data_IF_452462169106
#
_entry.id   IF_452462169106
#
_cell.length_a   1.000
_cell.length_b   1.000
_cell.length_c   1.000
_cell.angle_alpha   90.00
_cell.angle_beta   90.00
_cell.angle_gamma   90.00
#
_symmetry.space_group_name_H-M   'P 1'
#
loop_
_entity.id
_entity.type
_entity.pdbx_description
1 polymer ?
#
# COMPACT_ATOMS: atom_id res chain seq x y z
N UNK A 1 73.82 14.19 -32.79
CA UNK A 1 73.43 14.25 -31.85
C UNK A 1 72.07 14.61 -31.32
N UNK A 2 71.38 13.50 -31.55
CA UNK A 2 69.83 14.08 -32.27
C UNK A 2 69.44 13.10 -31.01
N UNK A 3 68.67 13.74 -30.53
CA UNK A 3 68.04 13.41 -29.65
C UNK A 3 66.10 14.15 -29.58
N UNK A 4 65.50 12.27 -30.27
CA UNK A 4 63.94 12.42 -30.77
C UNK A 4 63.33 12.43 -28.79
N UNK A 5 62.27 13.04 -28.72
CA UNK A 5 60.99 13.15 -27.61
C UNK A 5 60.37 11.94 -28.24
N UNK A 6 59.88 10.98 -27.45
CA UNK A 6 58.43 9.94 -27.36
C UNK A 6 57.10 10.64 -27.11
N UNK A 7 56.98 10.40 -27.83
CA UNK A 7 55.23 10.69 -27.77
C UNK A 7 54.54 9.73 -26.89
N UNK A 8 54.24 10.22 -25.75
CA UNK A 8 53.27 9.55 -24.81
C UNK A 8 52.09 9.58 -25.61
N UNK A 9 51.22 8.32 -25.87
CA UNK A 9 50.14 7.90 -26.10
C UNK A 9 49.24 8.00 -24.87
N UNK A 10 48.60 9.32 -24.56
CA UNK A 10 47.37 8.99 -23.16
C UNK A 10 46.19 8.07 -24.15
N UNK A 11 45.96 7.10 -23.32
CA UNK A 11 45.09 6.35 -23.64
C UNK A 11 44.08 6.91 -22.63
N UNK A 12 42.56 7.57 -23.38
CA UNK A 12 41.86 7.61 -22.88
C UNK A 12 40.95 6.22 -22.07
N UNK A 13 40.16 6.81 -21.04
CA UNK A 13 39.99 5.81 -19.97
C UNK A 13 38.27 4.92 -20.77
N UNK A 14 38.52 3.94 -20.86
CA UNK A 14 37.81 3.26 -21.22
C UNK A 14 36.41 3.63 -20.24
N UNK A 15 35.20 4.15 -20.56
CA UNK A 15 33.82 3.80 -20.05
C UNK A 15 33.43 2.63 -19.70
N UNK A 16 33.59 2.18 -18.75
CA UNK A 16 33.25 0.84 -18.31
C UNK A 16 31.83 1.14 -18.20
N UNK A 17 31.25 0.76 -19.12
CA UNK A 17 29.44 0.77 -19.08
C UNK A 17 29.48 -0.23 -18.29
N UNK A 18 29.29 -0.23 -16.57
CA UNK A 18 28.21 -0.90 -15.98
C UNK A 18 26.90 -1.25 -16.18
N UNK A 19 26.98 -1.62 -16.99
CA UNK A 19 25.24 -2.31 -17.14
C UNK A 19 25.29 -3.62 -16.22
N UNK A 20 25.29 -3.02 -15.03
CA UNK A 20 24.99 -4.18 -13.68
C UNK A 20 23.94 -5.12 -13.89
N UNK A 21 23.72 -5.61 -14.48
CA UNK A 21 22.56 -6.40 -14.63
C UNK A 21 22.00 -6.95 -13.17
N UNK A 22 21.66 -6.75 -12.51
CA UNK A 22 21.18 -6.82 -10.95
C UNK A 22 19.98 -7.66 -11.36
N UNK A 23 20.60 -8.88 -11.27
CA UNK A 23 19.14 -10.20 -11.00
C UNK A 23 18.45 -9.96 -10.22
N UNK A 24 17.52 -8.92 -11.02
CA UNK A 24 16.56 -8.86 -9.65
C UNK A 24 15.95 -10.09 -9.40
N UNK A 25 15.79 -10.03 -8.16
CA UNK A 25 15.52 -11.32 -7.52
C UNK A 25 13.81 -11.55 -7.26
N UNK A 26 12.95 -12.54 -7.77
CA UNK A 26 11.70 -12.26 -7.85
C UNK A 26 11.11 -12.73 -6.80
N UNK A 27 10.45 -12.15 -5.67
CA UNK A 27 9.94 -12.72 -4.57
C UNK A 27 8.47 -13.77 -5.07
N UNK A 28 8.50 -15.30 -4.69
CA UNK A 28 7.37 -15.28 -4.34
C UNK A 28 6.59 -15.30 -3.33
N UNK A 29 5.48 -15.37 -3.96
CA UNK A 29 4.28 -14.94 -2.91
C UNK A 29 3.38 -16.35 -2.64
N UNK A 30 2.98 -16.82 -3.92
CA UNK A 30 2.36 -17.73 -4.59
C UNK A 30 2.85 -18.80 -5.34
N UNK A 31 3.17 -19.96 -4.26
CA UNK A 31 3.45 -21.19 -5.42
C UNK A 31 2.95 -21.36 -6.59
N UNK A 32 3.37 -21.36 -7.53
CA UNK A 32 3.23 -21.76 -8.88
C UNK A 32 2.43 -20.65 -9.55
N UNK A 33 2.90 -19.07 -9.41
CA UNK A 33 2.14 -17.77 -9.31
C UNK A 33 2.63 -17.85 -11.38
N UNK A 34 1.28 -16.67 -11.79
CA UNK A 34 1.92 -17.00 -13.36
C UNK A 34 1.98 -15.38 -13.99
N UNK A 35 1.63 -14.27 -12.93
CA UNK A 35 2.48 -13.78 -12.98
C UNK A 35 3.17 -12.48 -11.75
N UNK A 36 3.80 -11.55 -12.76
CA UNK A 36 4.76 -10.95 -11.78
C UNK A 36 3.96 -8.93 -11.90
N UNK A 37 4.25 -8.91 -10.54
CA UNK A 37 3.71 -7.56 -10.21
C UNK A 37 5.41 -7.20 -10.08
N UNK A 38 5.51 -6.29 -10.87
CA UNK A 38 6.53 -4.94 -10.14
C UNK A 38 6.27 -3.75 -9.51
N UNK A 39 6.81 -3.95 -8.41
CA UNK A 39 5.48 -2.89 -7.48
C UNK A 39 6.84 -1.62 -6.92
N UNK A 40 6.08 -0.26 -6.89
CA UNK A 40 6.56 0.49 -6.11
C UNK A 40 8.32 1.00 -6.95
N UNK A 41 8.49 2.49 -7.06
CA UNK A 41 9.73 2.96 -7.85
C UNK A 41 11.04 2.07 -7.91
N UNK A 42 10.84 1.21 -7.18
CA UNK A 42 12.59 0.24 -7.41
C UNK A 42 12.12 -0.89 -8.25
N UNK A 43 10.41 -1.20 -8.28
CA UNK A 43 10.18 -2.38 -9.26
C UNK A 43 10.80 -3.88 -8.51
N UNK A 44 10.41 -3.50 -6.87
CA UNK A 44 10.41 -5.03 -6.46
C UNK A 44 9.28 -5.65 -7.28
N UNK A 45 10.05 -7.09 -7.38
CA UNK A 45 9.39 -8.25 -8.43
C UNK A 45 8.66 -9.36 -7.09
N UNK A 46 7.14 -9.24 -7.27
CA UNK A 46 6.64 -10.35 -6.40
C UNK A 46 5.62 -11.21 -7.75
N UNK A 47 6.25 -12.04 -7.30
CA UNK A 47 5.12 -13.42 -7.98
C UNK A 47 3.82 -14.29 -6.89
N UNK A 48 2.62 -13.50 -7.84
CA UNK A 48 1.54 -14.13 -7.66
C UNK A 48 0.33 -14.57 -8.70
N UNK A 49 -0.48 -14.95 -7.89
CA UNK A 49 -1.62 -15.84 -9.26
C UNK A 49 -2.43 -14.74 -9.46
N UNK A 50 -2.74 -14.77 -10.79
CA UNK A 50 -3.70 -13.83 -11.52
C UNK A 50 -5.11 -14.13 -11.30
N UNK A 51 -5.33 -15.68 -11.05
CA UNK A 51 -6.96 -15.89 -10.80
C UNK A 51 -7.00 -16.04 -9.08
N UNK A 52 -5.95 -15.77 -8.10
CA UNK A 52 -6.39 -15.64 -6.66
C UNK A 52 -6.69 -13.82 -6.91
N UNK A 53 -5.98 -13.13 -7.40
CA UNK A 53 -5.91 -11.71 -7.42
C UNK A 53 -7.49 -11.60 -8.12
N UNK A 54 -7.84 -11.70 -9.29
CA UNK A 54 -9.34 -11.65 -9.33
C UNK A 54 -10.01 -12.43 -8.61
N UNK A 55 -10.00 -13.23 -7.88
CA UNK A 55 -11.02 -13.47 -6.90
C UNK A 55 -11.40 -12.62 -5.26
N UNK A 56 -9.80 -12.07 -5.18
CA UNK A 56 -10.03 -11.43 -4.17
C UNK A 56 -10.45 -10.05 -4.41
N UNK A 57 -9.96 -9.68 -5.78
CA UNK A 57 -10.57 -7.53 -5.85
C UNK A 57 -11.11 -7.82 -7.19
N UNK A 58 -12.40 -6.78 -6.97
CA UNK A 58 -12.89 -6.59 -7.91
C UNK A 58 -11.86 -5.82 -8.92
N UNK A 59 -11.01 -4.98 -8.70
CA UNK A 59 -10.28 -3.97 -9.71
C UNK A 59 -9.66 -5.04 -10.34
N UNK A 60 -8.71 -5.90 -9.95
CA UNK A 60 -7.71 -6.98 -10.75
C UNK A 60 -8.43 -7.79 -11.41
N UNK A 61 -10.22 -7.98 -11.12
CA UNK A 61 -10.74 -9.17 -12.00
C UNK A 61 -11.13 -8.53 -13.34
N UNK A 62 -11.57 -6.66 -13.22
CA UNK A 62 -12.19 -5.96 -14.92
C UNK A 62 -10.53 -5.42 -15.21
N UNK A 63 -9.29 -5.41 -14.71
CA UNK A 63 -8.47 -5.35 -15.14
C UNK A 63 -7.89 -6.10 -16.21
N UNK A 64 -7.90 -7.78 -15.69
CA UNK A 64 -7.46 -8.76 -16.17
C UNK A 64 -9.01 -9.22 -17.46
N UNK A 65 -10.05 -8.43 -17.09
CA UNK A 65 -11.04 -8.59 -18.36
C UNK A 65 -10.64 -8.51 -19.58
N UNK A 66 -11.76 -8.89 -20.28
CA UNK A 66 -11.56 -8.75 -22.00
C UNK A 66 -11.25 -7.20 -22.63
N UNK A 67 -11.63 -6.20 -21.73
CA UNK A 67 -11.47 -5.00 -22.31
C UNK A 67 -10.16 -4.46 -22.30
N UNK A 68 -9.52 -4.74 -21.26
CA UNK A 68 -8.31 -4.40 -20.83
C UNK A 68 -6.89 -5.09 -21.62
N UNK A 69 -5.62 -4.41 -21.77
CA UNK A 69 -4.41 -5.10 -22.53
C UNK A 69 -4.08 -6.37 -21.75
N UNK A 70 -4.00 -5.76 -20.28
CA UNK A 70 -3.43 -6.70 -19.10
C UNK A 70 -4.35 -8.05 -19.49
N UNK A 71 -6.03 -8.04 -19.84
CA UNK A 71 -6.58 -9.12 -19.57
C UNK A 71 -6.14 -9.81 -21.44
N UNK A 72 -5.92 -9.16 -22.06
CA UNK A 72 -5.54 -9.85 -23.28
C UNK A 72 -4.23 -10.54 -23.51
N UNK A 73 -2.99 -9.79 -23.06
CA UNK A 73 -2.11 -10.16 -22.12
C UNK A 73 -1.94 -11.87 -21.67
N UNK A 74 -2.39 -11.36 -20.60
CA UNK A 74 -2.98 -12.79 -19.72
C UNK A 74 -3.20 -14.05 -20.88
N UNK A 75 -4.32 -13.64 -21.61
CA UNK A 75 -5.33 -14.93 -22.01
C UNK A 75 -4.44 -14.89 -23.62
N UNK A 76 -3.38 -14.09 -23.95
CA UNK A 76 -3.12 -15.15 -25.41
C UNK A 76 -1.86 -15.33 -24.41
N UNK A 77 -1.53 -15.26 -23.71
CA UNK A 77 0.27 -16.22 -23.67
C UNK A 77 -0.18 -17.61 -23.48
N UNK A 78 1.44 -18.67 -24.41
CA UNK A 78 1.38 -19.46 -24.94
C UNK A 78 1.83 -20.05 -23.77
N UNK A 79 2.76 -21.43 -23.45
CA UNK A 79 3.28 -22.09 -22.51
C UNK A 79 4.74 -21.68 -23.07
N UNK A 80 5.82 -21.44 -22.87
CA UNK A 80 7.30 -20.51 -23.42
C UNK A 80 7.25 -19.48 -23.24
N UNK A 81 6.20 -18.46 -23.23
CA UNK A 81 6.08 -17.44 -23.22
C UNK A 81 6.65 -16.44 -22.17
N UNK A 82 7.70 -15.25 -22.11
CA UNK A 82 8.00 -14.85 -21.13
C UNK A 82 6.82 -14.45 -19.78
N UNK A 83 7.66 -14.34 -18.07
CA UNK A 83 6.53 -14.21 -17.65
C UNK A 83 5.65 -12.79 -17.75
N UNK A 84 4.60 -12.64 -17.46
CA UNK A 84 3.90 -11.00 -17.54
C UNK A 84 4.41 -10.23 -16.38
N UNK A 85 4.86 -9.42 -16.56
CA UNK A 85 4.86 -7.94 -15.83
C UNK A 85 3.71 -7.35 -15.92
N UNK A 86 3.47 -6.95 -14.66
CA UNK A 86 2.54 -6.07 -14.40
C UNK A 86 2.85 -4.88 -13.41
N UNK A 87 3.01 -3.30 -13.96
CA UNK A 87 3.60 -2.30 -13.58
C UNK A 87 2.41 -1.51 -12.49
N UNK A 88 2.99 -1.79 -10.98
CA UNK A 88 2.34 -1.12 -9.98
C UNK A 88 3.40 0.23 -9.21
N UNK A 89 3.85 1.08 -10.15
CA UNK A 89 4.94 1.85 -9.73
C UNK A 89 4.56 2.84 -8.42
N UNK A 90 3.48 2.66 -7.97
CA UNK A 90 2.79 3.98 -7.09
C UNK A 90 2.32 3.21 -5.79
N UNK A 91 2.21 1.62 -5.66
CA UNK A 91 2.14 0.78 -4.69
C UNK A 91 3.38 0.79 -3.72
N UNK A 92 3.33 0.30 -2.15
CA UNK A 92 4.44 0.40 -1.70
C UNK A 92 4.60 -1.65 -1.39
N UNK A 93 5.83 -1.85 -1.84
CA UNK A 93 6.11 -3.37 -1.73
C UNK A 93 5.58 -3.92 -0.55
N UNK A 94 5.97 -3.52 0.76
CA UNK A 94 5.75 -4.39 1.58
C UNK A 94 4.52 -4.44 2.52
N UNK A 95 3.55 -3.27 1.63
CA UNK A 95 2.08 -3.68 2.11
C UNK A 95 1.51 -4.45 0.83
N UNK A 96 2.35 -4.45 -0.22
CA UNK A 96 1.16 -5.35 -1.26
C UNK A 96 1.79 -6.89 -0.79
N UNK A 97 2.91 -7.48 -0.43
CA UNK A 97 3.70 -8.03 0.52
C UNK A 97 2.85 -8.87 0.96
N UNK A 98 2.63 -7.99 2.43
CA UNK A 98 1.54 -8.37 3.69
C UNK A 98 0.03 -8.69 3.26
N UNK A 99 -0.16 -7.69 2.00
CA UNK A 99 -1.93 -8.10 2.05
C UNK A 99 -2.02 -9.13 1.58
N UNK A 100 -1.31 -9.74 0.25
CA UNK A 100 -1.06 -11.07 -0.43
C UNK A 100 -0.55 -11.96 0.67
N UNK A 101 -0.07 -12.01 1.37
CA UNK A 101 0.36 -13.17 2.57
C UNK A 101 -0.69 -13.51 3.75
N UNK A 102 -1.32 -12.54 4.12
CA UNK A 102 -2.81 -12.15 4.95
C UNK A 102 -3.68 -12.93 4.18
N UNK A 103 -4.06 -12.45 2.90
CA UNK A 103 -4.92 -12.91 2.04
C UNK A 103 -4.96 -14.50 2.16
N UNK A 104 -3.94 -14.79 1.49
CA UNK A 104 -3.62 -16.08 1.20
C UNK A 104 -3.47 -17.08 2.26
N UNK A 105 -3.38 -16.34 3.38
CA UNK A 105 -3.41 -17.53 4.73
C UNK A 105 -1.71 -18.20 5.03
N UNK A 106 -0.69 -18.03 4.32
CA UNK A 106 0.84 -18.67 4.19
C UNK A 106 1.29 -18.29 4.63
N UNK A 107 1.53 -17.09 5.61
CA UNK A 107 2.10 -16.38 6.70
C UNK A 107 1.28 -16.03 7.99
N UNK A 108 1.62 -16.92 8.99
CA UNK A 108 1.16 -16.31 10.49
C UNK A 108 2.18 -15.01 10.81
N UNK A 109 3.16 -14.27 10.46
CA UNK A 109 3.56 -13.25 10.66
C UNK A 109 2.87 -11.87 10.78
N UNK A 110 1.47 -11.87 9.85
CA UNK A 110 1.03 -11.26 9.06
C UNK A 110 -0.04 -10.57 10.08
N UNK A 111 -0.26 -11.75 11.64
CA UNK A 111 -0.99 -11.24 12.77
C UNK A 111 0.37 -10.26 13.37
N UNK A 112 1.15 -10.21 13.16
CA UNK A 112 2.20 -9.14 13.84
C UNK A 112 2.21 -7.93 13.10
N UNK A 113 1.36 -7.48 12.21
CA UNK A 113 2.02 -6.43 11.83
C UNK A 113 1.46 -4.99 12.67
N UNK A 114 2.62 -4.15 12.63
CA UNK A 114 2.73 -2.66 13.42
C UNK A 114 1.30 -1.90 12.73
N UNK A 115 1.37 -0.75 13.22
CA UNK A 115 0.49 0.18 13.38
C UNK A 115 0.88 0.91 11.83
N UNK A 116 1.81 1.05 11.40
CA UNK A 116 2.69 1.71 10.02
C UNK A 116 2.21 0.52 8.77
N UNK A 117 2.17 -0.84 9.39
CA UNK A 117 2.36 -1.73 8.42
C UNK A 117 0.21 -1.94 7.82
N UNK A 118 -0.20 -1.84 8.92
CA UNK A 118 -1.79 -1.50 8.88
C UNK A 118 -2.02 -0.15 8.45
N UNK A 119 -1.42 0.96 8.37
CA UNK A 119 -2.10 1.72 7.55
C UNK A 119 -1.59 1.00 6.30
N UNK A 120 -0.82 1.14 5.60
CA UNK A 120 -0.36 0.81 4.36
C UNK A 120 -1.35 -0.09 3.80
N UNK A 121 -1.51 -1.14 4.62
CA UNK A 121 -2.51 -2.31 4.25
C UNK A 121 -4.02 -1.65 3.92
N UNK A 122 -4.24 -1.18 5.10
CA UNK A 122 -5.75 -0.59 4.68
C UNK A 122 -6.03 0.28 3.26
N UNK A 123 -4.91 1.52 3.40
CA UNK A 123 -4.94 2.31 1.68
C UNK A 123 -4.67 1.25 0.97
N UNK A 124 -4.09 -0.22 0.54
CA UNK A 124 -3.93 -1.02 -0.19
C UNK A 124 -5.32 -1.47 -0.70
N UNK A 125 -5.76 -1.79 0.40
CA UNK A 125 -6.89 -2.41 0.23
C UNK A 125 -8.06 -1.83 0.40
N UNK A 126 -8.48 -0.50 0.29
CA UNK A 126 -9.37 0.36 -0.31
C UNK A 126 -9.38 0.57 -1.93
N UNK A 127 -7.89 1.02 -2.38
CA UNK A 127 -7.26 0.95 -3.19
C UNK A 127 -8.09 -0.27 -4.36
N UNK A 128 -7.85 -1.52 -4.22
CA UNK A 128 -8.10 -2.49 -5.02
C UNK A 128 -9.53 -3.51 -4.14
N UNK A 129 -10.08 -2.37 -3.67
CA UNK A 129 -11.76 -2.89 -3.35
C UNK A 129 -11.56 -4.51 -2.87
N UNK A 130 -10.79 -4.87 -1.39
CA UNK A 130 -10.41 -5.59 -0.67
C UNK A 130 -10.70 -5.19 0.87
N UNK A 131 -11.18 -4.17 0.65
CA UNK A 131 -11.57 -4.02 2.37
C UNK A 131 -12.46 -5.40 3.38
N UNK A 132 -13.24 -5.92 2.39
CA UNK A 132 -14.31 -6.34 2.66
C UNK A 132 -13.29 -8.11 2.95
N UNK A 133 -12.66 -8.34 2.64
CA UNK A 133 -11.61 -9.51 2.37
C UNK A 133 -10.87 -9.28 4.05
N UNK A 134 -10.77 -8.22 4.66
CA UNK A 134 -9.84 -7.66 5.92
C UNK A 134 -10.70 -7.83 7.05
N UNK A 135 -12.22 -8.02 7.11
CA UNK A 135 -12.93 -7.64 8.34
C UNK A 135 -12.31 -8.38 9.40
N UNK A 136 -12.12 -9.49 9.37
CA UNK A 136 -11.79 -10.52 10.95
C UNK A 136 -10.13 -9.88 11.17
N UNK A 137 -9.30 -9.87 9.64
CA UNK A 137 -7.99 -9.53 10.50
C UNK A 137 -7.88 -8.31 11.22
N UNK A 138 -8.86 -6.69 10.17
CA UNK A 138 -9.12 -5.85 10.97
C UNK A 138 -9.53 -5.54 12.31
N UNK A 139 -10.37 -6.33 12.50
CA UNK A 139 -11.11 -6.45 14.23
C UNK A 139 -9.79 -7.35 15.08
N UNK A 140 -8.86 -8.37 14.80
CA UNK A 140 -7.69 -8.52 15.39
C UNK A 140 -6.64 -7.24 16.03
N UNK A 141 -6.37 -7.04 14.80
CA UNK A 141 -4.98 -5.75 14.39
C UNK A 141 -5.91 -4.32 15.65
N UNK A 142 -6.97 -4.49 15.22
CA UNK A 142 -7.17 -3.22 16.20
C UNK A 142 -7.81 -3.16 17.85
N UNK A 143 -8.05 -4.76 17.73
CA UNK A 143 -7.80 -4.90 19.65
C UNK A 143 -6.83 -5.03 20.05
N UNK A 144 -5.47 -5.67 19.34
CA UNK A 144 -4.34 -5.84 19.80
C UNK A 144 -3.64 -4.74 19.87
N UNK A 145 -3.38 -3.38 19.67
CA UNK A 145 -3.63 -1.85 19.59
C UNK A 145 -4.48 -1.18 20.28
N UNK A 146 -5.59 -1.67 21.15
CA UNK A 146 -6.79 -0.97 21.45
C UNK A 146 -5.68 -0.19 22.57
N UNK A 147 -4.76 -0.19 23.11
CA UNK A 147 -4.58 0.10 24.26
C UNK A 147 -2.77 1.71 23.83
N UNK A 148 -2.51 1.11 22.28
CA UNK A 148 -1.61 2.08 21.99
C UNK A 148 -1.99 3.62 22.69
N UNK A 149 -0.40 4.00 22.88
CA UNK A 149 -0.46 5.25 23.92
C UNK A 149 0.24 6.54 22.95
N UNK A 150 1.30 5.96 21.89
CA UNK A 150 1.87 6.72 21.07
C UNK A 150 0.80 7.47 19.71
N UNK A 151 1.20 9.12 19.73
CA UNK A 151 0.18 9.74 19.00
C UNK A 151 0.38 9.61 17.78
N UNK A 152 1.94 8.76 17.09
CA UNK A 152 1.64 8.32 15.82
C UNK A 152 0.96 7.34 15.05
N UNK A 153 1.03 5.98 16.29
CA UNK A 153 0.77 5.19 16.15
C UNK A 153 -0.88 4.78 15.97
N UNK A 154 -1.53 5.84 17.06
CA UNK A 154 -2.93 6.58 16.83
C UNK A 154 -3.25 6.97 15.53
N UNK A 155 -2.62 8.07 15.03
CA UNK A 155 -3.07 8.48 14.19
C UNK A 155 -2.49 7.40 12.91
N UNK A 156 -1.68 6.34 13.00
CA UNK A 156 -1.65 5.33 11.92
C UNK A 156 -2.91 4.77 12.17
N UNK A 157 -3.17 4.04 13.06
CA UNK A 157 -4.58 3.47 13.17
C UNK A 157 -6.31 4.28 13.10
N UNK A 158 -5.61 5.35 13.61
CA UNK A 158 -7.13 5.82 13.10
C UNK A 158 -7.13 6.18 11.47
N UNK A 159 -5.91 6.11 10.91
CA UNK A 159 -6.25 6.39 9.40
C UNK A 159 -6.73 5.24 8.62
N UNK A 160 -5.96 3.77 9.64
CA UNK A 160 -6.53 2.72 9.14
C UNK A 160 -7.78 2.21 9.20
N UNK A 161 -8.20 2.29 9.97
CA UNK A 161 -10.10 2.82 10.82
C UNK A 161 -10.66 3.09 9.69
N UNK A 162 -10.58 4.37 9.15
CA UNK A 162 -11.00 5.08 7.96
C UNK A 162 -11.32 3.76 7.04
N UNK A 163 -10.02 3.86 6.19
CA UNK A 163 -10.12 2.81 5.09
C UNK A 163 -9.94 1.63 5.41
N UNK A 164 -10.63 1.11 6.52
CA UNK A 164 -10.90 -0.42 6.29
C UNK A 164 -12.47 -0.26 7.04
N UNK A 165 -13.58 1.10 6.81
CA UNK A 165 -14.74 1.29 6.98
C UNK A 165 -14.81 0.70 8.53
N UNK A 166 -14.04 0.80 9.48
CA UNK A 166 -14.69 0.34 10.94
C UNK A 166 -14.91 1.44 11.81
N UNK A 167 -16.12 1.60 11.95
CA UNK A 167 -16.61 2.82 12.74
C UNK A 167 -16.31 3.00 14.09
N UNK A 168 -16.03 2.04 14.82
CA UNK A 168 -16.13 1.33 16.22
C UNK A 168 -14.54 1.94 16.33
N UNK A 169 -13.30 1.08 16.08
CA UNK A 169 -12.27 1.29 15.61
C UNK A 169 -11.88 2.77 15.52
N UNK A 170 -12.38 3.04 14.50
CA UNK A 170 -12.49 5.08 14.18
C UNK A 170 -12.30 5.95 15.23
N UNK A 171 -13.75 5.62 15.81
CA UNK A 171 -14.48 6.23 17.10
C UNK A 171 -13.25 6.43 18.07
N UNK A 172 -12.51 4.53 18.79
CA UNK A 172 -11.90 4.76 19.90
C UNK A 172 -10.54 5.27 19.27
N UNK A 173 -9.84 5.21 18.59
CA UNK A 173 -8.40 5.55 17.74
C UNK A 173 -8.69 7.55 17.71
N UNK A 174 -9.52 7.98 16.86
CA UNK A 174 -10.15 9.46 17.11
C UNK A 174 -10.10 9.73 18.24
N UNK A 175 -10.86 9.35 19.14
CA UNK A 175 -11.19 10.25 20.26
C UNK A 175 -9.69 10.30 21.63
N UNK A 176 -8.78 8.92 21.34
CA UNK A 176 -7.10 9.21 21.68
C UNK A 176 -6.94 10.33 21.24
N UNK A 177 -6.60 9.94 20.01
CA UNK A 177 -5.72 10.91 18.92
C UNK A 177 -6.44 12.85 19.62
N UNK A 178 -7.17 13.00 19.64
CA UNK A 178 -8.03 14.48 20.41
C UNK A 178 -7.47 14.66 21.47
N UNK A 179 -7.29 13.66 22.69
CA UNK A 179 -6.67 13.94 23.39
C UNK A 179 -5.23 14.03 23.68
N UNK A 180 -4.40 13.02 22.71
CA UNK A 180 -2.67 12.93 22.91
C UNK A 180 -2.12 13.99 21.96
N UNK A 181 -2.81 14.49 20.95
CA UNK A 181 -2.39 15.64 20.52
C UNK A 181 -2.13 17.20 20.59
N UNK A 182 -1.26 18.22 21.00
CA UNK A 182 -1.44 19.13 21.49
C UNK A 182 -0.16 19.58 20.09
N UNK A 183 0.25 20.36 19.15
CA UNK A 183 -1.16 21.42 19.01
C UNK A 183 -1.35 21.41 17.76
N UNK A 184 -1.12 20.26 16.68
CA UNK A 184 -1.38 20.08 15.22
C UNK A 184 -1.41 18.86 15.07
N UNK A 185 -2.71 18.26 14.32
CA UNK A 185 -2.52 16.44 13.44
C UNK A 185 -1.83 17.51 12.17
N UNK A 186 -1.51 18.75 11.65
CA UNK A 186 -1.00 18.65 10.24
C UNK A 186 0.38 18.14 10.09
N UNK A 187 0.73 17.97 11.01
CA UNK A 187 1.99 16.88 11.09
C UNK A 187 1.83 15.84 10.72
N UNK A 188 1.25 15.59 10.79
CA UNK A 188 1.08 13.88 10.54
C UNK A 188 0.12 13.47 8.70
N UNK A 189 -0.29 14.90 8.31
CA UNK A 189 -1.10 14.84 6.42
C UNK A 189 0.06 14.36 5.59
N UNK A 190 1.58 14.77 6.14
CA UNK A 190 2.46 14.85 5.29
C UNK A 190 3.05 12.99 4.88
N UNK A 191 2.51 11.98 5.94
CA UNK A 191 3.14 10.87 6.13
C UNK A 191 1.26 9.80 5.39
N UNK A 192 0.44 10.49 4.60
CA UNK A 192 -0.37 9.93 3.70
C UNK A 192 -0.50 10.10 2.78
N UNK A 193 -0.65 9.22 1.68
CA UNK A 193 -0.67 9.47 0.20
C UNK A 193 -1.83 10.51 -0.08
N UNK A 194 -2.99 10.43 0.20
CA UNK A 194 -3.66 11.04 0.30
C UNK A 194 -4.15 12.30 0.65
N UNK A 195 -3.20 13.38 0.60
CA UNK A 195 -3.06 14.66 1.46
C UNK A 195 -4.59 15.78 1.70
N UNK A 196 -5.64 15.59 0.68
CA UNK A 196 -6.80 15.83 0.89
C UNK A 196 -7.55 14.80 1.97
N UNK A 197 -7.64 13.40 2.33
CA UNK A 197 -8.46 12.89 3.36
C UNK A 197 -7.37 13.32 4.55
N UNK A 198 -6.43 13.57 4.73
CA UNK A 198 -5.44 14.15 5.83
C UNK A 198 -5.56 14.91 6.68
N UNK A 199 -5.96 16.13 5.11
CA UNK A 199 -6.37 17.42 6.00
C UNK A 199 -8.01 17.13 6.09
N UNK A 200 -8.80 16.96 5.65
CA UNK A 200 -10.10 16.57 6.11
C UNK A 200 -10.42 15.50 7.10
N UNK A 201 -9.67 14.59 7.47
CA UNK A 201 -9.44 14.06 9.12
C UNK A 201 -8.82 14.78 9.68
N UNK A 202 -8.39 15.97 9.72
CA UNK A 202 -7.25 16.96 10.86
C UNK A 202 -8.36 17.82 10.78
N UNK A 203 -9.24 18.02 9.43
CA UNK A 203 -10.30 19.25 10.52
C UNK A 203 -11.47 19.14 11.08
N UNK A 204 -11.73 17.87 11.01
CA UNK A 204 -12.72 17.11 11.31
C UNK A 204 -12.62 16.08 12.87
N UNK A 205 -11.82 16.26 13.34
CA UNK A 205 -11.01 15.87 14.61
C UNK A 205 -11.23 17.05 15.99
N UNK A 206 -11.83 16.71 16.61
CA UNK A 206 -12.50 18.24 17.59
C UNK A 206 -10.70 18.82 18.08
N UNK A 207 -10.68 20.02 17.56
CA UNK A 207 -9.74 20.35 18.38
C UNK A 207 -10.04 20.57 20.12
N UNK A 208 -9.45 20.45 20.89
CA UNK A 208 -9.86 20.38 22.33
C UNK A 208 -10.97 21.16 23.25
N UNK A 209 -10.98 21.75 22.44
CA UNK A 209 -12.94 22.55 22.73
C UNK A 209 -13.87 22.13 22.92
N UNK A 210 -13.91 21.49 22.35
CA UNK A 210 -14.89 21.12 21.00
C UNK A 210 -15.95 19.20 22.10
N UNK A 211 -15.21 18.64 22.85
CA UNK A 211 -15.00 17.29 23.14
C UNK A 211 -16.58 16.65 23.91
N UNK A 212 -17.24 17.99 24.54
CA UNK A 212 -18.22 17.15 25.06
C UNK A 212 -19.15 16.91 24.47
N UNK A 213 -20.13 17.18 23.50
CA UNK A 213 -21.28 17.62 22.95
C UNK A 213 -21.33 17.12 21.49
N UNK A 214 -20.63 15.95 20.32
CA UNK A 214 -20.88 15.63 19.30
C UNK A 214 -21.53 13.91 19.50
N UNK A 215 -22.74 13.56 19.14
CA UNK A 215 -22.89 12.15 19.23
C UNK A 215 -21.98 11.54 17.86
N UNK A 216 -21.72 10.21 17.92
CA UNK A 216 -21.14 9.77 17.13
C UNK A 216 -21.37 9.66 15.63
N UNK A 217 -22.50 9.29 15.12
CA UNK A 217 -23.78 9.76 13.64
C UNK A 217 -22.81 11.19 13.03
N UNK A 218 -22.16 12.02 14.02
CA UNK A 218 -22.14 12.99 12.86
C UNK A 218 -20.79 13.20 12.28
N UNK A 219 -19.77 12.34 13.26
CA UNK A 219 -18.15 11.62 12.89
C UNK A 219 -18.15 11.74 11.34
N UNK A 220 -19.23 10.06 11.40
CA UNK A 220 -19.56 9.68 10.27
C UNK A 220 -20.22 9.89 8.52
N UNK A 221 -21.10 10.90 8.94
CA UNK A 221 -21.93 10.95 7.75
C UNK A 221 -20.97 12.20 7.14
N UNK A 222 -20.25 12.91 7.61
CA UNK A 222 -19.12 13.75 6.73
C UNK A 222 -17.65 12.88 5.54
N UNK A 223 -17.80 11.63 6.27
CA UNK A 223 -16.52 10.93 6.20
C UNK A 223 -16.75 10.31 4.74
N UNK A 224 -18.14 9.80 4.63
CA UNK A 224 -18.32 8.85 3.75
C UNK A 224 -18.02 9.61 2.56
N UNK A 225 -17.33 8.78 1.08
CA UNK A 225 -16.88 9.66 -0.04
C UNK A 225 -18.67 9.01 -0.51
N UNK A 226 -19.48 10.12 -0.90
CA UNK A 226 -20.62 9.13 -1.60
C UNK A 226 -19.83 8.52 -3.10
N UNK A 227 -19.95 6.94 -2.83
CA UNK A 227 -19.80 6.04 -4.04
C UNK A 227 -21.36 6.53 -4.67
N UNK A 228 -21.49 7.21 -5.46
CA UNK A 228 -22.46 7.15 -6.86
C UNK A 228 -22.21 6.00 -7.34
N UNK A 229 -22.72 4.87 -6.84
CA UNK A 229 -23.32 3.81 -8.28
C UNK A 229 -23.93 4.27 -9.24
N UNK A 230 -23.34 4.76 -10.23
CA UNK A 230 -24.28 5.23 -11.14
C UNK A 230 -24.14 3.39 -11.92
N UNK A 231 -25.70 3.02 -11.82
CA UNK A 231 -26.28 2.44 -12.69
C UNK A 231 -25.81 2.20 -14.36
#
# INVERSE_FOLDING_TARGET
MDLTPEQSVMSSPEEVNETVAQSRFVRDLISGGDLILAVGPHRTLLRVSSAFLCEISPVFSVMFGPNFEEGERLRNRQTGDPEMVLELPDDDPLAFDNTILALYGSNPSTQDCDPEDIQKISILADKYDLVSRFTFASVYWFAKYAWADDPEETWQLTTAAYWMQNPDAFFTFSKKLVKQLQPSHLSYVAGIPDKELGLRLCCKLPTHCQTSLLPTSVIWTGLVPFVSVQN
#
